data_IF_263560664884
#
_entry.id   IF_263560664884
#
_cell.length_a   1.000
_cell.length_b   1.000
_cell.length_c   1.000
_cell.angle_alpha   90.00
_cell.angle_beta   90.00
_cell.angle_gamma   90.00
#
_symmetry.space_group_name_H-M   'P 1'
#
loop_
_entity.id
_entity.type
_entity.pdbx_description
1 polymer ?
#
# COMPACT_ATOMS: atom_id res chain seq x y z
N UNK A 1 -21.29 39.30 -1.59
CA UNK A 1 -20.71 38.88 -1.11
C UNK A 1 -20.51 37.26 -1.12
N UNK A 2 -19.08 36.65 -1.18
CA UNK A 2 -18.89 35.36 -1.95
C UNK A 2 -17.63 34.68 -1.04
N UNK A 3 -17.98 33.91 -0.21
CA UNK A 3 -16.96 33.23 0.79
C UNK A 3 -15.88 32.44 -0.12
N UNK A 4 -14.82 32.87 -0.19
CA UNK A 4 -13.72 31.47 -0.83
C UNK A 4 -13.48 30.47 0.67
N UNK A 5 -13.93 29.41 0.07
CA UNK A 5 -13.62 28.86 1.36
C UNK A 5 -12.56 27.75 0.66
N UNK A 6 -11.37 27.63 1.68
CA UNK A 6 -9.78 27.11 0.98
C UNK A 6 -10.37 25.67 0.83
N UNK A 7 -9.72 25.31 -0.35
CA UNK A 7 -8.84 24.03 -0.28
C UNK A 7 -8.18 23.40 0.13
N UNK A 8 -8.37 22.40 1.40
CA UNK A 8 -7.16 22.23 2.35
C UNK A 8 -6.20 21.09 1.10
N UNK A 9 -5.57 21.63 0.60
CA UNK A 9 -4.61 20.75 -0.36
C UNK A 9 -3.72 19.75 0.63
N UNK A 10 -4.62 18.92 1.37
CA UNK A 10 -4.00 17.69 1.83
C UNK A 10 -3.52 16.82 0.57
N UNK A 11 -2.27 16.56 0.46
CA UNK A 11 -1.62 15.79 -0.48
C UNK A 11 -2.00 14.72 -0.22
N UNK A 12 -2.96 13.98 -1.43
CA UNK A 12 -3.43 12.63 -1.89
C UNK A 12 -2.58 11.65 -2.29
N UNK A 13 -1.48 11.37 -1.26
CA UNK A 13 -0.95 10.17 -1.35
C UNK A 13 -1.73 8.71 -1.74
N UNK A 14 -1.56 8.56 -2.78
CA UNK A 14 -2.33 7.50 -3.67
C UNK A 14 -1.50 6.13 -3.97
N UNK A 15 -1.62 5.42 -3.28
CA UNK A 15 -0.58 4.06 -3.12
C UNK A 15 -1.38 3.01 -4.07
N UNK A 16 -1.01 2.78 -5.19
CA UNK A 16 -1.50 1.97 -6.23
C UNK A 16 -0.82 0.25 -6.20
N UNK A 17 -1.22 -0.28 -5.36
CA UNK A 17 -0.62 -1.55 -5.49
C UNK A 17 -0.96 -2.63 -6.59
N UNK A 18 0.28 -3.29 -7.47
CA UNK A 18 -0.52 -3.77 -8.76
C UNK A 18 -0.05 -5.30 -8.37
N UNK A 19 -0.45 -6.15 -8.11
CA UNK A 19 -0.28 -7.66 -8.10
C UNK A 19 -0.63 -7.92 -9.60
N UNK A 20 -0.37 -9.50 -10.00
CA UNK A 20 -0.74 -10.12 -11.09
C UNK A 20 -1.91 -10.19 -11.37
N UNK A 21 -2.95 -10.35 -10.63
CA UNK A 21 -4.29 -10.40 -11.05
C UNK A 21 -4.97 -9.05 -10.31
N UNK A 22 -4.37 -7.90 -9.84
CA UNK A 22 -5.47 -6.91 -8.97
C UNK A 22 -4.16 -5.62 -8.89
N UNK A 23 -4.76 -4.39 -9.32
CA UNK A 23 -4.71 -3.14 -9.41
C UNK A 23 -5.55 -2.39 -8.37
N UNK A 24 -4.98 -2.11 -7.06
CA UNK A 24 -5.84 -1.55 -5.81
C UNK A 24 -5.00 -0.11 -5.96
N UNK A 25 -5.86 1.06 -6.39
CA UNK A 25 -5.70 2.57 -5.81
C UNK A 25 -6.19 2.20 -4.29
N UNK A 26 -4.77 2.28 -3.62
CA UNK A 26 -5.59 2.40 -1.94
C UNK A 26 -4.99 4.00 -1.51
N UNK A 27 -6.03 4.59 -0.40
CA UNK A 27 -5.76 5.37 0.34
C UNK A 27 -4.60 5.00 1.17
N UNK A 28 -3.79 6.29 1.71
CA UNK A 28 -2.61 6.08 2.74
C UNK A 28 -2.94 5.48 4.30
N UNK A 29 -4.17 6.17 4.72
CA UNK A 29 -5.11 5.22 5.59
C UNK A 29 -5.17 4.09 6.03
N UNK A 30 -4.95 2.91 4.23
CA UNK A 30 -5.65 2.23 4.30
C UNK A 30 -4.16 1.36 3.76
N UNK A 31 -3.27 2.03 4.21
CA UNK A 31 -1.77 1.22 4.07
C UNK A 31 -0.91 1.45 4.93
N UNK A 32 -0.43 0.24 5.39
CA UNK A 32 1.17 0.29 6.60
C UNK A 32 2.14 -0.58 6.17
N UNK A 33 3.34 0.24 5.80
CA UNK A 33 4.80 -0.17 5.51
C UNK A 33 5.37 -0.74 6.94
N UNK A 34 5.74 -1.60 6.43
CA UNK A 34 6.65 -2.12 7.84
C UNK A 34 8.30 -2.20 6.78
N UNK A 35 9.49 -2.75 8.08
CA UNK A 35 10.16 -2.98 7.69
C UNK A 35 10.78 -3.65 6.01
N UNK A 36 9.77 -4.74 6.52
CA UNK A 36 10.02 -6.26 5.92
C UNK A 36 8.41 -6.80 5.27
N UNK A 37 7.58 -5.79 5.25
CA UNK A 37 6.27 -6.46 5.39
C UNK A 37 5.05 -5.37 4.73
N UNK A 38 4.18 -5.20 4.18
CA UNK A 38 2.82 -3.95 4.27
C UNK A 38 1.74 -5.24 4.15
N UNK A 39 0.75 -4.36 5.10
CA UNK A 39 -0.29 -4.83 5.55
C UNK A 39 -1.29 -3.32 4.51
N UNK A 40 -2.62 -3.61 3.85
CA UNK A 40 -3.64 -3.12 3.36
C UNK A 40 -4.73 -3.56 3.42
N UNK A 41 -5.32 -2.31 2.95
CA UNK A 41 -7.40 -2.88 2.87
C UNK A 41 -7.36 -3.76 1.13
N UNK A 42 -8.29 -4.40 0.85
CA UNK A 42 -8.59 -5.19 0.04
C UNK A 42 -10.02 -5.46 -0.45
N UNK A 43 -10.68 -5.38 -1.51
CA UNK A 43 -11.99 -5.63 -1.79
C UNK A 43 -12.16 -7.26 -2.65
N UNK A 44 -11.00 -7.62 -2.10
CA UNK A 44 -10.71 -9.14 -2.66
C UNK A 44 -10.41 -9.85 -1.80
N UNK A 45 -10.50 -11.00 -1.55
CA UNK A 45 -10.05 -11.94 -0.88
C UNK A 45 -8.58 -12.36 -1.54
N UNK A 46 -7.58 -12.64 -0.60
CA UNK A 46 -5.98 -13.10 -1.21
C UNK A 46 -5.85 -14.99 -0.54
N UNK A 47 -5.60 -15.53 -0.90
CA UNK A 47 -5.35 -16.95 -0.05
C UNK A 47 -3.75 -16.67 0.28
N UNK A 48 -3.95 -17.15 2.05
CA UNK A 48 -2.51 -17.14 2.47
C UNK A 48 -1.92 -18.21 1.53
N UNK A 49 -0.23 -17.71 1.80
CA UNK A 49 0.78 -18.65 0.96
C UNK A 49 0.85 -18.06 -0.47
N UNK A 50 -0.26 -16.88 -0.71
CA UNK A 50 0.12 -16.33 -2.32
C UNK A 50 1.29 -15.68 -2.42
N UNK A 51 2.04 -16.00 -3.16
CA UNK A 51 3.43 -15.36 -3.97
C UNK A 51 2.36 -14.11 -4.41
N UNK A 52 2.76 -12.81 -4.37
CA UNK A 52 2.74 -11.52 -5.22
C UNK A 52 3.57 -10.18 -5.31
N UNK A 53 4.01 -9.84 -6.39
CA UNK A 53 5.01 -8.95 -6.60
C UNK A 53 3.68 -7.68 -6.60
N UNK A 54 4.21 -6.52 -5.84
CA UNK A 54 2.88 -5.61 -5.68
C UNK A 54 4.31 -4.06 -6.21
N UNK A 55 3.78 -3.81 -6.92
CA UNK A 55 4.56 -2.27 -7.29
C UNK A 55 3.66 -1.28 -6.15
N UNK A 56 4.48 -0.37 -5.91
CA UNK A 56 3.88 0.47 -4.54
C UNK A 56 4.27 2.23 -5.09
N UNK A 57 3.56 3.08 -5.20
CA UNK A 57 3.90 4.66 -6.02
C UNK A 57 3.35 5.30 -4.88
N UNK A 58 4.63 6.35 -4.56
CA UNK A 58 4.13 7.78 -3.97
C UNK A 58 4.56 9.09 -4.97
N UNK A 59 3.71 9.98 -4.71
CA UNK A 59 3.69 10.75 -5.38
C UNK A 59 5.13 11.49 -5.62
N UNK A 60 5.75 11.41 -4.23
CA UNK A 60 7.31 11.91 -3.50
C UNK A 60 8.35 10.99 -3.95
N UNK A 61 7.85 9.68 -4.41
CA UNK A 61 9.24 9.19 -3.87
C UNK A 61 9.26 7.51 -5.16
N UNK A 62 8.27 8.06 -5.92
CA UNK A 62 8.36 7.79 -7.14
C UNK A 62 7.91 6.16 -6.95
N UNK A 63 8.17 5.49 -7.85
CA UNK A 63 7.57 3.72 -7.78
C UNK A 63 8.34 2.70 -7.37
N UNK A 64 8.18 1.88 -6.90
CA UNK A 64 8.94 0.62 -6.17
C UNK A 64 7.99 -0.73 -6.50
N UNK A 65 8.66 -1.65 -6.83
CA UNK A 65 8.45 -2.79 -6.94
C UNK A 65 8.99 -4.43 -5.89
N UNK A 66 8.27 -4.97 -5.40
CA UNK A 66 8.31 -5.84 -4.32
C UNK A 66 7.50 -6.73 -4.56
N UNK A 67 8.17 -8.20 -4.27
CA UNK A 67 7.61 -9.56 -3.99
C UNK A 67 7.63 -9.76 -2.62
N UNK A 68 6.78 -10.31 -2.59
CA UNK A 68 6.25 -11.15 -1.38
C UNK A 68 5.14 -12.50 -1.29
N UNK A 69 4.86 -12.55 0.08
CA UNK A 69 4.16 -13.86 0.45
C UNK A 69 3.14 -13.64 1.32
N UNK A 70 1.99 -13.58 1.20
CA UNK A 70 0.27 -13.38 2.01
C UNK A 70 0.30 -14.41 2.71
N UNK A 71 0.57 -13.58 4.42
CA UNK A 71 0.71 -14.28 5.57
C UNK A 71 -0.67 -14.53 6.41
N UNK A 72 -1.11 -13.07 5.84
CA UNK A 72 -2.62 -13.48 6.44
C UNK A 72 -3.74 -12.67 5.90
N UNK A 73 -4.76 -13.13 5.57
CA UNK A 73 -6.06 -12.35 5.08
C UNK A 73 -7.35 -11.95 5.85
N UNK A 74 -7.86 -11.45 6.34
CA UNK A 74 -8.89 -11.32 7.70
C UNK A 74 -10.04 -10.40 7.22
N UNK A 75 -11.46 -10.86 7.40
CA UNK A 75 -12.52 -10.07 7.14
C UNK A 75 -13.27 -10.93 6.00
N UNK A 76 -14.43 -9.73 5.11
CA UNK A 76 -15.23 -10.14 4.24
C UNK A 76 -15.77 -9.38 3.56
N UNK A 77 -16.68 -9.65 2.49
CA UNK A 77 -16.77 -9.07 1.37
C UNK A 77 -17.78 -7.55 1.56
N UNK A 78 -18.50 -7.84 2.85
CA UNK A 78 -19.38 -6.58 2.90
C UNK A 78 -18.43 -5.47 3.96
N UNK A 79 -17.37 -5.79 5.06
CA UNK A 79 -16.47 -4.89 5.15
C UNK A 79 -14.80 -4.94 4.54
N UNK A 80 -14.56 -5.28 3.66
CA UNK A 80 -13.43 -5.82 2.82
C UNK A 80 -12.39 -6.63 3.86
N UNK A 81 -11.44 -6.60 3.04
CA UNK A 81 -10.24 -7.65 3.87
C UNK A 81 -9.32 -7.14 4.48
N UNK A 82 -8.36 -7.35 5.31
CA UNK A 82 -7.49 -7.12 5.83
C UNK A 82 -6.39 -7.99 5.33
N UNK A 83 -5.08 -7.65 4.57
CA UNK A 83 -4.09 -8.42 3.87
C UNK A 83 -2.87 -7.92 4.58
N UNK A 84 -2.01 -8.99 5.17
CA UNK A 84 -0.53 -8.91 5.59
C UNK A 84 -0.12 -9.63 4.85
N UNK A 85 1.18 -8.95 4.47
CA UNK A 85 2.17 -9.59 3.00
C UNK A 85 3.45 -9.19 4.02
N UNK A 86 4.50 -10.54 3.79
CA UNK A 86 5.98 -10.17 3.91
C UNK A 86 6.72 -10.19 2.41
N UNK A 87 7.73 -9.43 2.44
CA UNK A 87 8.35 -8.81 1.18
C UNK A 87 9.38 -10.47 1.25
N UNK A 88 9.47 -11.16 -0.31
CA UNK A 88 10.72 -12.11 -0.02
C UNK A 88 11.70 -11.56 -0.15
N UNK A 89 12.00 -10.77 -1.08
CA UNK A 89 13.29 -10.39 -1.85
C UNK A 89 12.66 -8.86 -2.26
N UNK A 90 13.79 -7.95 -1.65
CA UNK A 90 13.95 -6.40 -1.27
C UNK A 90 15.44 -5.50 -1.89
N UNK A 91 15.74 -5.12 -3.03
CA UNK A 91 16.91 -4.44 -3.12
C UNK A 91 17.24 -3.59 -2.02
N UNK A 92 18.17 -3.12 -2.14
CA UNK A 92 18.93 -2.15 -1.00
C UNK A 92 18.11 -0.66 -1.79
N UNK A 93 17.86 -0.47 -2.91
CA UNK A 93 17.36 0.80 -3.04
C UNK A 93 16.20 0.59 -2.73
N UNK A 94 15.17 -0.18 -3.07
CA UNK A 94 13.89 -0.46 -2.48
C UNK A 94 13.31 -0.49 -1.64
N UNK A 95 14.40 -0.78 -0.67
CA UNK A 95 14.46 -0.81 0.91
C UNK A 95 14.53 0.41 1.46
N UNK A 96 15.09 1.21 0.72
CA UNK A 96 15.78 2.91 0.82
C UNK A 96 14.21 3.76 0.60
N UNK A 97 13.74 3.55 0.08
CA UNK A 97 12.43 4.07 -0.61
C UNK A 97 11.29 3.37 0.25
N UNK A 98 10.87 1.94 0.79
CA UNK A 98 9.97 1.85 1.15
C UNK A 98 10.00 2.38 2.25
N UNK A 99 11.12 2.47 3.04
CA UNK A 99 11.98 3.42 4.12
C UNK A 99 11.06 5.06 4.53
N UNK A 100 11.60 5.74 3.41
CA UNK A 100 10.95 6.80 3.33
C UNK A 100 9.18 7.01 3.15
N UNK A 101 8.77 5.83 2.41
CA UNK A 101 7.22 5.49 2.48
C UNK A 101 6.43 5.41 3.55
N UNK A 102 7.04 4.66 4.62
CA UNK A 102 6.73 4.53 5.66
C UNK A 102 6.88 5.71 6.53
N UNK A 103 7.10 6.20 6.57
CA UNK A 103 7.48 7.33 7.28
C UNK A 103 6.44 8.57 7.10
N UNK A 104 6.27 8.52 5.78
CA UNK A 104 5.15 9.45 4.86
C UNK A 104 4.03 8.87 5.09
N UNK A 105 3.91 7.98 5.70
CA UNK A 105 2.16 6.89 5.87
C UNK A 105 2.03 6.85 7.26
N UNK A 106 2.75 7.77 8.38
CA UNK A 106 2.94 8.26 9.77
C UNK A 106 2.35 8.68 10.40
N UNK A 107 2.24 10.23 9.16
CA UNK A 107 2.05 11.63 9.34
C UNK A 107 0.33 11.66 9.03
#
# INVERSE_FOLDING_TARGET
MSARKIENTGSIQQVTVEARQARLSLSPASVIIHKNGIEFRSASAFSPWTEMTLSLQSPENGKVNCAGVVISCTGNKHTGYHVSMVFTSVSKQAQARLSTMALSSAI
#
